data_IF_266514653722
#
_entry.id   IF_266514653722
#
_cell.length_a   1.000
_cell.length_b   1.000
_cell.length_c   1.000
_cell.angle_alpha   90.00
_cell.angle_beta   90.00
_cell.angle_gamma   90.00
#
_symmetry.space_group_name_H-M   'P 1'
#
loop_
_entity.id
_entity.type
_entity.pdbx_description
1 polymer ?
#
# COMPACT_ATOMS: atom_id res chain seq x y z
N UNK A 1 -8.03 1.23 9.46
CA UNK A 1 -8.66 1.91 8.95
C UNK A 1 -9.88 1.14 8.42
N UNK A 2 -10.00 0.17 7.19
CA UNK A 2 -11.65 -0.31 6.70
C UNK A 2 -12.07 -1.03 7.67
N UNK A 3 -11.06 -2.01 8.60
CA UNK A 3 -11.62 -3.04 9.42
C UNK A 3 -12.46 -2.41 10.63
N UNK A 4 -11.77 -1.25 11.14
CA UNK A 4 -12.47 -0.46 12.33
C UNK A 4 -13.36 0.08 12.02
N UNK A 5 -13.64 0.81 10.64
CA UNK A 5 -14.97 1.33 9.92
C UNK A 5 -16.20 0.19 9.56
N UNK A 6 -16.11 -0.66 8.94
CA UNK A 6 -16.86 -1.84 8.70
C UNK A 6 -17.24 -2.12 10.26
N UNK A 7 -16.34 -2.46 11.19
CA UNK A 7 -17.35 -3.01 12.35
C UNK A 7 -17.80 -2.32 13.09
N UNK A 8 -17.71 -0.42 13.14
CA UNK A 8 -18.01 0.63 13.72
C UNK A 8 -18.85 1.41 13.04
N UNK A 9 -18.99 0.98 12.23
CA UNK A 9 -19.99 1.68 11.59
C UNK A 9 -21.55 1.10 11.04
N UNK A 10 -21.87 -0.29 12.07
CA UNK A 10 -23.05 -0.41 11.89
C UNK A 10 -24.08 -0.11 12.00
N UNK A 11 -25.16 0.21 10.73
CA UNK A 11 -26.01 0.72 10.65
C UNK A 11 -25.87 2.55 10.49
N UNK A 12 -24.40 2.74 10.13
CA UNK A 12 -24.36 4.02 9.62
C UNK A 12 -23.47 3.94 8.47
N UNK A 13 -23.48 5.28 7.19
CA UNK A 13 -22.86 5.89 6.02
C UNK A 13 -21.96 5.89 6.28
N UNK A 14 -21.54 7.07 6.98
CA UNK A 14 -19.93 7.34 7.75
C UNK A 14 -19.90 7.21 8.77
N UNK A 15 -18.53 7.52 8.86
CA UNK A 15 -17.45 7.33 9.75
C UNK A 15 -16.51 8.16 10.00
N UNK A 16 -15.73 8.72 10.92
CA UNK A 16 -14.68 9.52 11.36
C UNK A 16 -13.81 8.83 11.77
N UNK A 17 -12.88 8.30 11.44
CA UNK A 17 -11.42 8.35 12.35
C UNK A 17 -10.47 8.98 12.56
N UNK A 18 -9.77 9.20 14.11
CA UNK A 18 -8.63 10.03 14.97
C UNK A 18 -7.90 9.10 14.39
N UNK A 19 -6.76 9.74 13.64
CA UNK A 19 -5.64 8.63 13.73
C UNK A 19 -4.46 9.65 14.11
N UNK A 20 -3.23 9.52 13.98
CA UNK A 20 -2.44 10.53 14.21
C UNK A 20 -1.58 10.86 12.74
N UNK A 21 -2.44 10.54 11.90
CA UNK A 21 -2.14 11.41 10.69
C UNK A 21 -3.27 12.56 10.47
N UNK A 22 -4.15 12.17 10.89
CA UNK A 22 -5.51 13.20 11.12
C UNK A 22 -6.24 12.75 11.02
N UNK A 23 -7.77 13.39 10.94
CA UNK A 23 -9.44 13.01 10.54
C UNK A 23 -8.98 12.26 9.30
N UNK A 24 -9.73 11.08 9.49
CA UNK A 24 -9.79 9.88 8.16
C UNK A 24 -11.45 10.14 8.03
N UNK A 25 -12.15 10.58 7.23
CA UNK A 25 -13.48 10.23 6.82
C UNK A 25 -13.41 9.12 6.04
N UNK A 26 -14.88 8.43 6.43
CA UNK A 26 -14.46 6.99 5.47
C UNK A 26 -16.45 6.54 5.33
N UNK A 27 -16.83 6.23 3.67
CA UNK A 27 -17.82 6.15 3.17
C UNK A 27 -17.79 4.65 3.60
N UNK A 28 -19.39 4.21 4.07
CA UNK A 28 -19.25 2.98 4.14
C UNK A 28 -20.72 2.42 3.12
N UNK A 29 -20.65 1.42 1.97
CA UNK A 29 -21.37 1.07 1.15
C UNK A 29 -22.01 -0.40 1.32
N UNK A 30 -22.83 -0.72 0.44
CA UNK A 30 -23.63 -2.37 0.42
C UNK A 30 -24.13 -2.94 1.54
N UNK A 31 -24.44 -4.37 1.05
CA UNK A 31 -25.20 -4.94 2.53
C UNK A 31 -24.07 -5.16 3.38
N UNK A 32 -24.96 -5.37 4.98
CA UNK A 32 -24.32 -5.77 6.02
C UNK A 32 -23.00 -6.88 5.90
N UNK A 33 -23.60 -7.86 5.21
CA UNK A 33 -22.59 -8.60 5.15
C UNK A 33 -21.39 -8.52 4.36
N UNK A 34 -21.71 -8.02 3.37
CA UNK A 34 -20.72 -7.30 2.21
C UNK A 34 -20.11 -5.65 2.05
N UNK A 35 -20.20 -5.10 3.42
CA UNK A 35 -19.65 -3.80 3.36
C UNK A 35 -18.66 -3.62 2.58
N UNK A 36 -18.76 -2.37 2.09
CA UNK A 36 -17.39 -1.83 1.09
C UNK A 36 -17.09 -0.31 2.76
N UNK A 37 -15.86 -0.67 2.53
CA UNK A 37 -15.30 1.10 3.28
C UNK A 37 -14.60 1.61 2.24
N UNK A 38 -14.13 3.07 2.33
CA UNK A 38 -13.85 3.92 1.47
C UNK A 38 -13.08 5.08 2.19
N UNK A 39 -12.07 4.82 2.41
CA UNK A 39 -11.32 6.10 3.57
C UNK A 39 -11.05 7.12 1.75
N UNK A 40 -10.53 8.35 2.72
CA UNK A 40 -9.93 9.35 2.03
C UNK A 40 -8.94 9.64 2.69
N UNK A 41 -7.78 9.68 2.06
CA UNK A 41 -6.08 9.48 2.72
C UNK A 41 -5.83 11.03 3.12
N UNK A 42 -5.89 10.83 4.30
CA UNK A 42 -5.36 12.48 4.97
C UNK A 42 -4.76 13.36 4.50
N UNK A 43 -3.57 12.70 3.67
CA UNK A 43 -2.23 13.32 3.35
C UNK A 43 -1.91 12.75 2.49
N UNK A 44 -1.92 14.07 1.39
CA UNK A 44 -1.25 13.53 0.00
C UNK A 44 -0.02 13.28 0.08
N UNK A 45 0.38 12.19 -0.72
CA UNK A 45 1.97 11.38 -0.65
C UNK A 45 2.86 12.42 -1.60
N UNK A 46 4.50 12.72 -0.85
CA UNK A 46 5.11 13.18 -0.77
C UNK A 46 6.97 12.09 -0.80
N UNK A 47 7.68 13.10 -2.26
CA UNK A 47 8.46 12.18 -2.11
C UNK A 47 9.32 12.67 -1.22
N UNK A 48 9.99 11.08 -0.54
CA UNK A 48 11.28 10.68 0.70
C UNK A 48 12.57 10.34 0.11
N UNK A 49 13.63 10.76 0.63
CA UNK A 49 15.11 9.88 0.97
C UNK A 49 15.45 9.45 -1.22
N UNK A 50 16.07 8.47 -1.02
CA UNK A 50 16.44 8.41 -2.50
C UNK A 50 15.88 7.30 -2.82
N UNK A 51 15.37 6.84 -3.70
CA UNK A 51 14.87 5.34 -4.62
C UNK A 51 16.05 4.38 -4.57
N UNK A 52 15.98 3.19 -4.04
CA UNK A 52 17.03 2.22 -4.38
C UNK A 52 16.79 2.29 -5.86
N UNK A 53 18.18 1.80 -6.77
CA UNK A 53 18.33 1.47 -7.67
C UNK A 53 17.73 -0.01 -8.43
N UNK A 54 17.66 -0.16 -9.40
CA UNK A 54 17.32 -1.68 -9.69
C UNK A 54 18.23 -2.86 -9.07
N UNK A 55 19.58 -2.75 -9.23
CA UNK A 55 21.12 -3.73 -8.59
C UNK A 55 20.47 -4.10 -6.94
N UNK A 56 20.24 -2.96 -6.34
CA UNK A 56 20.18 -3.01 -4.73
C UNK A 56 18.58 -3.71 -4.42
N UNK A 57 17.56 -3.27 -5.25
CA UNK A 57 15.92 -3.83 -5.34
C UNK A 57 15.93 -5.51 -5.79
N UNK A 58 17.45 -5.98 -6.38
CA UNK A 58 17.06 -7.60 -6.95
C UNK A 58 17.79 -8.03 -5.93
N UNK A 59 18.69 -7.14 -5.06
CA UNK A 59 19.66 -8.22 -4.55
C UNK A 59 18.79 -8.52 -3.44
N UNK A 60 18.07 -7.44 -2.50
CA UNK A 60 17.36 -7.38 -1.58
C UNK A 60 15.90 -7.69 -1.61
N UNK A 61 14.94 -8.37 -2.92
CA UNK A 61 14.00 -9.19 -3.04
C UNK A 61 14.59 -10.68 -3.46
N UNK A 62 15.88 -10.66 -3.70
CA UNK A 62 16.49 -12.47 -4.35
C UNK A 62 15.61 -12.58 -6.10
N UNK A 63 16.05 -11.38 -6.69
CA UNK A 63 15.06 -11.50 -8.04
C UNK A 63 16.66 -10.76 -8.89
N UNK A 64 16.22 -11.72 -10.00
CA UNK A 64 17.39 -10.97 -11.48
C UNK A 64 16.54 -9.72 -11.86
N UNK A 65 17.82 -8.74 -12.05
CA UNK A 65 17.85 -7.19 -12.48
C UNK A 65 16.57 -7.34 -13.31
N UNK A 66 16.56 -8.00 -14.22
CA UNK A 66 15.20 -8.81 -15.56
C UNK A 66 14.41 -8.69 -15.13
N UNK A 67 13.75 -8.66 -13.85
CA UNK A 67 12.58 -9.38 -13.33
C UNK A 67 11.72 -7.75 -13.08
N UNK A 68 12.64 -6.86 -12.99
CA UNK A 68 11.65 -5.61 -12.92
C UNK A 68 11.40 -4.74 -14.20
N UNK A 69 10.24 -4.25 -14.18
CA UNK A 69 9.45 -3.23 -14.98
C UNK A 69 10.32 -1.81 -15.72
N UNK A 70 9.39 -1.20 -16.55
CA UNK A 70 10.07 0.22 -16.90
C UNK A 70 9.58 0.84 -16.08
N UNK A 71 9.02 1.06 -15.23
CA UNK A 71 8.71 2.21 -14.10
C UNK A 71 10.31 2.69 -13.08
N UNK A 72 10.79 3.59 -13.15
CA UNK A 72 11.44 4.46 -12.49
C UNK A 72 10.93 3.44 -11.11
N UNK A 73 12.15 2.84 -9.65
CA UNK A 73 12.00 2.86 -8.53
C UNK A 73 11.53 4.30 -7.68
N UNK A 74 10.52 4.08 -6.73
CA UNK A 74 9.99 5.42 -6.28
C UNK A 74 10.32 5.10 -4.57
N UNK A 75 10.21 6.27 -4.08
CA UNK A 75 10.09 6.89 -2.36
C UNK A 75 9.33 7.70 -1.97
N UNK A 76 8.31 6.91 -1.47
CA UNK A 76 7.27 8.02 -0.98
C UNK A 76 6.80 8.01 0.54
N UNK A 77 5.86 9.00 1.16
CA UNK A 77 5.22 8.72 2.32
C UNK A 77 4.13 9.49 2.48
N UNK A 78 3.02 9.17 3.04
CA UNK A 78 1.82 9.83 3.21
C UNK A 78 1.11 9.07 4.83
N UNK A 79 1.69 9.34 5.47
CA UNK A 79 2.05 8.97 6.98
C UNK A 79 2.72 8.14 7.35
N UNK A 80 2.97 6.65 7.13
CA UNK A 80 3.92 5.45 6.89
C UNK A 80 4.84 5.87 5.46
N UNK A 81 6.12 5.32 5.42
CA UNK A 81 7.11 5.33 3.84
C UNK A 81 7.14 4.56 3.21
N UNK A 82 6.66 4.31 1.95
CA UNK A 82 7.02 3.30 1.34
C UNK A 82 7.94 3.12 0.15
N UNK A 83 9.07 2.22 -0.24
CA UNK A 83 9.37 2.07 -1.58
C UNK A 83 8.88 1.35 -2.34
N UNK A 84 8.68 2.18 -4.03
CA UNK A 84 7.68 1.11 -4.64
C UNK A 84 9.12 0.79 -6.20
N UNK A 85 8.78 -0.38 -6.28
CA UNK A 85 9.06 -1.16 -7.53
C UNK A 85 8.26 -1.81 -8.75
N UNK A 86 8.10 -1.68 -9.76
CA UNK A 86 7.26 -2.48 -10.82
C UNK A 86 8.12 -3.38 -11.21
N UNK A 87 7.14 -4.95 -10.85
CA UNK A 87 8.27 -6.00 -11.41
C UNK A 87 7.38 -6.22 -12.91
N UNK A 88 8.28 -7.22 -13.62
CA UNK A 88 7.65 -7.10 -15.18
C UNK A 88 6.59 -7.73 -15.42
N UNK A 89 6.44 -8.68 -14.43
CA UNK A 89 5.05 -9.72 -14.90
C UNK A 89 5.00 -10.17 -13.10
N UNK A 90 3.47 -11.44 -13.18
CA UNK A 90 2.91 -11.62 -12.21
C UNK A 90 3.83 -12.74 -11.42
N UNK A 91 4.54 -13.63 -12.69
CA UNK A 91 5.76 -14.77 -12.19
C UNK A 91 6.32 -13.99 -11.78
N UNK A 92 7.55 -13.31 -11.64
CA UNK A 92 8.33 -11.94 -11.16
C UNK A 92 8.14 -11.68 -9.94
N UNK A 93 6.74 -11.10 -9.81
CA UNK A 93 6.32 -10.79 -8.68
C UNK A 93 6.28 -11.77 -7.59
N UNK A 94 5.54 -13.39 -7.75
CA UNK A 94 5.50 -14.51 -6.99
C UNK A 94 6.49 -14.76 -6.17
N UNK A 95 8.10 -14.45 -6.97
CA UNK A 95 9.33 -15.21 -6.77
C UNK A 95 10.19 -14.05 -5.93
N UNK A 96 9.54 -12.82 -5.53
CA UNK A 96 9.99 -11.92 -4.70
C UNK A 96 10.08 -12.96 -3.07
N UNK A 97 11.52 -12.73 -2.57
CA UNK A 97 11.29 -12.58 -1.31
C UNK A 97 12.34 -12.17 -0.85
N UNK A 98 12.04 -11.55 0.80
CA UNK A 98 13.24 -10.34 0.97
C UNK A 98 14.51 -11.10 1.61
N UNK A 99 15.66 -10.90 1.21
CA UNK A 99 16.72 -11.26 1.85
C UNK A 99 17.47 -10.55 2.82
N UNK A 100 17.51 -10.51 4.01
CA UNK A 100 17.86 -9.77 5.21
C UNK A 100 19.45 -9.06 4.96
N UNK A 101 20.30 -9.43 4.79
CA UNK A 101 21.69 -9.01 4.86
C UNK A 101 21.36 -8.02 3.52
N UNK A 102 20.67 -7.86 2.47
CA UNK A 102 20.63 -7.06 1.46
C UNK A 102 19.68 -6.08 1.65
N UNK A 103 18.27 -6.25 2.70
CA UNK A 103 17.21 -5.61 2.63
C UNK A 103 17.89 -4.64 3.77
N UNK A 104 18.83 -4.54 4.75
CA UNK A 104 19.23 -3.70 5.30
C UNK A 104 20.16 -2.60 4.69
N UNK A 105 20.71 -3.34 3.73
CA UNK A 105 21.56 -2.10 2.90
C UNK A 105 20.76 -1.63 1.88
N UNK A 106 19.75 -2.28 1.65
CA UNK A 106 18.77 -1.11 0.56
C UNK A 106 17.86 -0.32 1.44
N UNK A 107 17.75 -0.48 2.39
CA UNK A 107 17.28 0.85 3.59
C UNK A 107 18.11 1.78 3.64
N UNK A 108 19.37 1.19 4.31
CA UNK A 108 20.37 2.51 4.31
C UNK A 108 20.71 3.48 2.98
N UNK A 109 20.65 2.80 1.59
CA UNK A 109 20.85 3.76 0.26
C UNK A 109 19.76 4.31 0.34
N UNK A 110 18.49 4.16 0.87
CA UNK A 110 17.17 4.96 0.68
C UNK A 110 17.46 6.21 1.66
N UNK A 111 18.24 6.00 2.65
CA UNK A 111 18.24 7.23 3.44
C UNK A 111 17.24 7.72 4.27
N UNK A 112 16.09 6.98 4.52
CA UNK A 112 15.02 7.24 4.85
C UNK A 112 14.78 7.02 6.28
N UNK A 113 15.19 8.30 7.57
CA UNK A 113 15.75 7.49 8.95
C UNK A 113 14.53 7.43 9.88
N UNK A 114 14.78 6.04 10.28
CA UNK A 114 13.73 5.00 11.20
C UNK A 114 13.52 6.00 12.65
N UNK A 115 14.01 6.78 12.82
CA UNK A 115 14.24 7.51 13.88
C UNK A 115 12.49 8.25 14.51
N UNK A 116 12.06 7.13 14.93
CA UNK A 116 10.36 7.77 15.64
C UNK A 116 9.24 7.76 14.37
N UNK A 117 9.92 6.61 13.34
CA UNK A 117 8.43 6.46 12.48
C UNK A 117 8.09 4.89 12.56
N UNK A 118 7.30 4.20 12.38
CA UNK A 118 6.99 2.73 11.77
C UNK A 118 7.88 2.81 10.44
N UNK A 119 8.80 1.73 10.22
CA UNK A 119 9.56 1.13 9.59
C UNK A 119 9.33 1.21 8.07
N UNK A 120 10.33 1.26 7.26
CA UNK A 120 9.72 1.29 5.62
C UNK A 120 9.65 -0.02 5.09
N UNK A 121 8.49 0.09 4.55
CA UNK A 121 7.98 -0.79 4.00
C UNK A 121 8.68 -1.03 2.15
N UNK A 122 8.85 -2.14 1.75
CA UNK A 122 8.41 -2.27 -0.01
C UNK A 122 7.25 -2.98 -0.24
N UNK A 123 6.88 -2.24 -1.35
CA UNK A 123 5.68 -2.46 -1.93
C UNK A 123 6.02 -2.82 -3.32
N UNK A 124 6.38 -4.20 -3.81
CA UNK A 124 6.02 -4.36 -5.03
C UNK A 124 4.42 -4.56 -6.11
N UNK A 125 4.66 -4.48 -7.07
CA UNK A 125 3.74 -4.30 -8.36
C UNK A 125 4.17 -5.14 -9.56
N UNK A 126 3.09 -5.48 -9.91
CA UNK A 126 2.90 -6.39 -11.35
C UNK A 126 1.32 -5.70 -12.10
N UNK A 127 1.31 -5.38 -13.18
CA UNK A 127 0.30 -5.19 -14.08
C UNK A 127 -0.38 -6.39 -14.26
N UNK A 128 -1.17 -6.93 -14.54
CA UNK A 128 -2.27 -7.90 -15.30
C UNK A 128 -2.99 -8.88 -14.11
N UNK A 129 -3.36 -9.84 -14.97
CA UNK A 129 -4.00 -10.96 -13.95
C UNK A 129 -5.75 -10.57 -13.78
N UNK A 130 -6.13 -11.09 -12.63
CA UNK A 130 -7.86 -10.80 -12.21
C UNK A 130 -7.71 -8.93 -11.95
N UNK A 131 -6.96 -8.11 -11.78
CA UNK A 131 -7.16 -6.72 -11.35
C UNK A 131 -6.06 -6.27 -12.57
N UNK A 132 -6.25 -4.75 -12.17
CA UNK A 132 -5.13 -3.57 -13.36
C UNK A 132 -3.62 -3.67 -12.61
N UNK A 133 -3.70 -4.15 -11.74
CA UNK A 133 -2.42 -4.09 -10.53
C UNK A 133 -2.24 -5.44 -9.58
N UNK A 134 -1.92 -6.32 -9.25
CA UNK A 134 -1.23 -7.19 -8.29
C UNK A 134 0.27 -6.96 -8.13
N UNK A 135 -0.39 -6.69 -6.19
CA UNK A 135 0.84 -5.89 -5.79
C UNK A 135 1.27 -6.95 -4.01
N UNK A 136 2.66 -7.31 -3.63
CA UNK A 136 3.18 -7.63 -2.85
C UNK A 136 3.65 -6.59 -1.83
N UNK A 137 3.38 -6.69 -0.14
CA UNK A 137 4.29 -5.46 0.57
C UNK A 137 4.84 -6.61 1.84
N UNK A 138 6.17 -5.66 1.88
CA UNK A 138 6.99 -6.80 3.07
C UNK A 138 8.11 -5.51 3.66
N UNK A 139 7.38 -5.35 5.06
CA UNK A 139 8.44 -4.88 6.41
C UNK A 139 9.24 -5.69 7.65
N UNK A 140 9.75 -6.72 6.95
CA UNK A 140 10.65 -7.62 7.67
C UNK A 140 10.97 -6.89 8.80
N UNK A 141 11.95 -5.63 9.01
CA UNK A 141 12.38 -5.33 10.04
C UNK A 141 11.21 -4.98 11.34
N UNK A 142 9.95 -4.63 10.50
CA UNK A 142 8.87 -3.99 11.60
C UNK A 142 8.26 -5.64 12.21
N UNK A 143 8.59 -6.89 11.84
CA UNK A 143 8.20 -7.88 12.17
C UNK A 143 6.96 -8.30 11.34
N UNK A 144 6.66 -7.79 10.33
CA UNK A 144 5.49 -8.24 9.00
C UNK A 144 5.98 -8.69 7.87
N UNK A 145 6.66 -10.03 7.60
CA UNK A 145 7.48 -10.53 6.57
C UNK A 145 6.36 -10.32 5.30
N UNK A 146 5.29 -10.14 5.15
CA UNK A 146 4.68 -9.89 4.14
C UNK A 146 3.46 -9.20 4.78
N UNK A 147 2.29 -8.27 4.40
CA UNK A 147 1.07 -8.14 4.32
C UNK A 147 0.41 -8.44 4.00
N UNK A 148 -0.97 -8.67 3.59
CA UNK A 148 -2.10 -9.31 2.81
C UNK A 148 -2.85 -7.93 2.21
N UNK A 149 -3.16 -6.69 3.24
CA UNK A 149 -3.61 -5.97 2.63
C UNK A 149 -3.43 -4.58 3.32
N UNK A 150 -2.54 -3.68 2.51
CA UNK A 150 -1.72 -2.38 2.98
C UNK A 150 -2.59 -1.08 2.42
N UNK A 151 -3.34 -0.78 2.75
CA UNK A 151 -4.11 0.03 2.25
C UNK A 151 -3.51 1.91 2.35
N UNK A 152 -2.70 1.63 3.28
CA UNK A 152 -1.41 2.81 2.82
C UNK A 152 -0.79 2.64 2.13
N UNK A 153 -0.70 1.52 1.60
CA UNK A 153 0.64 1.34 0.72
C UNK A 153 0.01 2.24 -0.60
N UNK A 154 -0.91 1.42 -0.83
CA UNK A 154 -1.96 1.62 -1.91
C UNK A 154 -2.31 2.81 -2.11
N UNK A 155 -2.52 3.68 -1.43
CA UNK A 155 -2.85 5.49 -1.17
C UNK A 155 -1.83 5.80 -1.48
N UNK A 156 -0.23 5.43 -1.50
CA UNK A 156 1.08 5.73 -1.45
C UNK A 156 1.21 5.51 -2.91
N UNK A 157 0.48 4.46 -3.61
CA UNK A 157 1.33 4.00 -4.80
C UNK A 157 0.30 4.88 -5.88
N UNK A 158 -0.25 5.76 -5.50
CA UNK A 158 -1.03 7.17 -6.44
C UNK A 158 0.26 7.85 -7.13
N UNK A 159 1.00 8.34 -5.66
CA UNK A 159 2.44 8.83 -6.00
C UNK A 159 3.45 7.85 -6.93
N UNK A 160 3.62 7.02 -7.00
CA UNK A 160 4.51 6.17 -7.89
C UNK A 160 3.96 6.00 -9.65
N UNK A 161 2.58 5.60 -9.62
CA UNK A 161 1.93 5.55 -10.71
C UNK A 161 1.67 7.47 -11.33
N UNK A 162 1.83 8.11 -11.01
CA UNK A 162 1.83 9.73 -11.23
C UNK A 162 3.19 9.87 -11.50
N UNK A 163 4.00 9.37 -10.85
CA UNK A 163 5.72 9.91 -11.66
C UNK A 163 5.68 9.03 -12.40
N UNK A 164 5.62 8.03 -13.00
CA UNK A 164 5.43 7.36 -14.10
C UNK A 164 4.63 7.32 -15.04
N UNK A 165 3.82 8.16 -15.39
CA UNK A 165 3.03 8.96 -16.46
C UNK A 165 1.68 7.59 -15.97
N UNK A 166 1.71 7.17 -15.23
CA UNK A 166 0.58 6.06 -15.74
C UNK A 166 -0.76 6.75 -14.91
N UNK A 167 -0.75 7.90 -14.55
CA UNK A 167 -2.30 9.14 -14.16
C UNK A 167 -1.92 9.86 -14.65
N UNK A 168 -3.25 10.17 -15.79
CA UNK A 168 -3.61 11.33 -16.29
C UNK A 168 -4.48 12.72 -15.53
N UNK A 169 -4.30 13.61 -16.26
CA UNK A 169 -5.56 14.78 -15.51
C UNK A 169 -6.91 14.17 -15.54
N UNK A 170 -7.79 14.18 -14.27
CA UNK A 170 -9.11 13.38 -14.38
C UNK A 170 -9.03 12.72 -13.06
N UNK A 171 -10.26 11.85 -12.97
CA UNK A 171 -10.33 10.81 -12.08
C UNK A 171 -9.85 9.17 -13.02
N UNK A 172 -9.21 8.55 -12.20
CA UNK A 172 -8.73 7.23 -12.41
C UNK A 172 -8.97 6.53 -11.42
N UNK A 173 -9.56 5.42 -11.87
CA UNK A 173 -10.09 4.08 -10.69
C UNK A 173 -9.37 2.78 -11.13
N UNK A 174 -8.52 2.33 -10.37
CA UNK A 174 -7.93 1.02 -10.36
C UNK A 174 -7.96 0.05 -9.45
N UNK A 175 -7.90 -1.02 -9.73
CA UNK A 175 -8.24 -2.51 -9.11
C UNK A 175 -7.32 -3.19 -8.73
N UNK A 176 -6.50 -3.60 -6.93
CA UNK A 176 -5.64 -3.96 -6.92
C UNK A 176 -6.18 -5.60 -6.13
N UNK A 177 -5.14 -6.48 -6.30
CA UNK A 177 -5.12 -7.63 -5.68
C UNK A 177 -3.71 -7.65 -4.57
N UNK A 178 -4.20 -8.15 -3.47
CA UNK A 178 -2.65 -7.91 -2.88
C UNK A 178 -2.67 -9.11 -1.53
N UNK A 179 -1.66 -10.12 -0.75
CA UNK A 179 -2.12 -11.36 -0.16
C UNK A 179 -2.07 -12.86 -1.35
N UNK A 180 -2.04 -12.74 -2.64
CA UNK A 180 -2.38 -13.27 -3.38
C UNK A 180 -1.11 -14.56 -2.98
N UNK A 181 -0.06 -14.68 -3.30
CA UNK A 181 1.08 -15.48 -2.73
C UNK A 181 1.02 -15.76 -1.25
N UNK A 182 0.59 -15.21 -0.79
CA UNK A 182 -0.05 -15.79 1.11
C UNK A 182 -1.20 -16.78 0.81
N UNK A 183 -2.30 -17.06 0.04
CA UNK A 183 -2.95 -17.67 0.22
C UNK A 183 -4.57 -16.78 0.29
N UNK A 184 -4.45 -15.73 0.95
CA UNK A 184 -4.77 -14.94 1.57
C UNK A 184 -5.04 -13.57 0.90
N UNK A 185 -5.91 -13.64 -0.73
CA UNK A 185 -6.37 -12.68 -1.78
C UNK A 185 -6.96 -11.62 -0.90
N UNK A 186 -6.14 -10.12 -0.83
CA UNK A 186 -7.15 -8.70 -0.46
C UNK A 186 -7.81 -8.58 -2.19
N UNK A 187 -8.90 -7.68 -1.89
CA UNK A 187 -9.02 -6.71 -3.44
C UNK A 187 -9.38 -5.34 -2.62
N UNK A 188 -8.47 -4.61 -3.36
CA UNK A 188 -8.82 -3.24 -2.95
C UNK A 188 -8.87 -2.24 -4.36
N UNK A 189 -9.21 -0.82 -4.06
CA UNK A 189 -9.24 0.09 -4.96
C UNK A 189 -8.82 0.99 -4.70
N UNK A 190 -8.56 1.62 -5.39
CA UNK A 190 -7.81 2.84 -5.55
C UNK A 190 -8.33 3.73 -6.80
N UNK A 191 -8.79 5.02 -6.13
CA UNK A 191 -9.30 5.77 -6.95
C UNK A 191 -8.72 7.37 -6.65
N UNK A 192 -8.31 8.35 -7.43
CA UNK A 192 -7.37 9.39 -7.37
C UNK A 192 -8.13 10.63 -8.24
N UNK A 193 -7.71 11.42 -7.93
CA UNK A 193 -8.00 12.80 -8.78
C UNK A 193 -6.63 13.41 -9.60
N UNK A 194 -6.44 13.97 -10.36
CA UNK A 194 -5.68 14.63 -10.98
C UNK A 194 -5.69 15.91 -11.62
N UNK A 195 -5.12 16.94 -11.14
CA UNK A 195 -5.49 18.44 -11.78
C UNK A 195 -3.93 19.20 -12.34
N UNK A 196 -3.72 19.42 -12.91
CA UNK A 196 -2.72 19.90 -13.99
C UNK A 196 -1.33 19.11 -13.41
N UNK A 197 -1.43 17.82 -13.54
CA UNK A 197 -0.06 16.71 -13.10
C UNK A 197 -0.51 16.57 -11.73
N UNK A 198 -0.99 17.23 -10.61
CA UNK A 198 -0.55 16.91 -9.35
C UNK A 198 -1.81 16.23 -8.90
N UNK A 199 -1.64 15.30 -7.75
CA UNK A 199 -2.82 14.62 -7.42
C UNK A 199 -3.15 15.50 -6.36
N UNK A 200 -4.33 15.26 -6.25
CA UNK A 200 -5.35 16.27 -5.64
C UNK A 200 -6.66 15.47 -4.57
N UNK A 201 -6.74 14.36 -5.09
CA UNK A 201 -7.48 13.31 -3.63
C UNK A 201 -7.31 12.06 -4.10
N UNK A 202 -7.26 11.49 -2.88
CA UNK A 202 -7.08 9.94 -2.68
C UNK A 202 -7.67 9.08 -2.34
N UNK A 203 -8.61 8.32 -3.25
CA UNK A 203 -9.09 6.94 -1.81
C UNK A 203 -9.00 5.59 -2.03
N UNK A 204 -9.17 4.86 -1.01
CA UNK A 204 -8.95 3.99 -0.87
C UNK A 204 -10.16 2.96 -0.49
N UNK A 205 -10.32 1.76 -1.37
CA UNK A 205 -11.75 1.12 -0.76
C UNK A 205 -11.62 -0.84 -0.67
N UNK A 206 -11.74 -1.24 0.36
CA UNK A 206 -11.72 -2.52 0.51
C UNK A 206 -12.95 -2.87 1.41
N UNK A 207 -12.90 -4.37 1.39
CA UNK A 207 -13.80 -4.79 2.39
C UNK A 207 -12.71 -5.91 3.47
N UNK A 208 -13.82 -6.11 4.44
CA UNK A 208 -13.43 -6.36 5.80
C UNK A 208 -14.15 -7.68 6.71
N UNK A 209 -13.71 -8.34 6.97
CA UNK A 209 -14.30 -9.93 7.68
C UNK A 209 -14.13 -9.63 8.98
N UNK A 210 -14.71 -10.21 9.70
CA UNK A 210 -14.68 -9.96 11.33
C UNK A 210 -14.22 -11.11 11.29
N UNK A 211 -13.14 -11.96 12.13
CA UNK A 211 -12.49 -12.99 11.77
C UNK A 211 -12.80 -13.52 13.75
N UNK A 212 -12.29 -12.65 14.55
CA UNK A 212 -12.27 -13.10 15.94
C UNK A 212 -12.91 -11.54 17.17
N UNK A 213 -13.39 -12.10 18.04
CA UNK A 213 -13.57 -11.10 19.17
C UNK A 213 -13.07 -11.60 20.71
N UNK A 214 -12.58 -10.40 21.37
CA UNK A 214 -11.96 -10.67 22.57
C UNK A 214 -12.82 -9.44 23.36
N UNK A 215 -12.12 -9.75 24.89
CA UNK A 215 -12.02 -8.80 26.32
C UNK A 215 -10.52 -8.52 26.29
N UNK A 216 -10.08 -7.35 27.01
CA UNK A 216 -9.21 -7.08 27.71
C UNK A 216 -9.24 -6.66 28.89
N UNK A 217 -8.79 -7.06 29.50
CA UNK A 217 -8.53 -5.98 31.01
C UNK A 217 -8.20 -4.81 31.01
N UNK A 218 -8.57 -3.59 31.52
CA UNK A 218 -8.11 -2.38 31.51
C UNK A 218 -6.87 -2.38 32.58
N UNK A 219 -5.69 -2.13 32.06
CA UNK A 219 -4.66 -2.60 32.94
C UNK A 219 -5.17 -1.15 34.49
N UNK A 220 -5.06 -1.12 35.87
CA UNK A 220 -5.17 -0.81 37.07
C UNK A 220 -4.37 0.75 36.87
#
# INVERSE_FOLDING_TARGET
TIGCAVHLGQGRDHVTLEEVAGLVPVTLTGPADARMAEFTAPRLPAPIGTPPDIATLAAATGLPETAFGPHAPGAFEGGPAFLFAQLRDLDALAQARPQSGAWDRMLATAGIDDTGRSGVGLYLYAQGGMTDIQARMFAPNDGIPEDPATGSATAILAAQLLANGMLEDGDTTLTLAQGVEMGRPSRLRLTTAVAGGTLTEIRVAGQAVKVADGQIRRPG
#
